data_IF_382360096291
#
_entry.id   IF_382360096291
#
_cell.length_a   1.000
_cell.length_b   1.000
_cell.length_c   1.000
_cell.angle_alpha   90.00
_cell.angle_beta   90.00
_cell.angle_gamma   90.00
#
_symmetry.space_group_name_H-M   'P 1'
#
loop_
_entity.id
_entity.type
_entity.pdbx_description
1 polymer ?
#
# COMPACT_ATOMS: atom_id res chain seq x y z
N UNK A 1 -7.19 7.10 32.05
CA UNK A 1 -8.35 6.57 30.99
C UNK A 1 -7.16 6.77 29.55
N UNK A 2 -7.01 5.79 29.15
CA UNK A 2 -6.24 5.34 28.04
C UNK A 2 -7.26 5.37 26.58
N UNK A 3 -6.63 6.54 26.16
CA UNK A 3 -7.67 6.52 24.72
C UNK A 3 -6.68 5.81 23.61
N UNK A 4 -7.30 4.49 23.88
CA UNK A 4 -7.09 3.55 22.54
C UNK A 4 -7.67 3.69 21.08
N UNK A 5 -7.37 4.65 20.34
CA UNK A 5 -8.09 4.32 19.27
C UNK A 5 -8.05 3.78 18.65
N UNK A 6 -9.40 3.38 18.13
CA UNK A 6 -10.23 1.56 17.48
C UNK A 6 -9.60 1.59 16.50
N UNK A 7 -8.69 2.13 16.04
CA UNK A 7 -8.09 1.91 14.38
C UNK A 7 -6.54 1.43 14.09
N UNK A 8 -5.99 0.63 14.96
CA UNK A 8 -4.76 0.61 14.94
C UNK A 8 -4.27 -1.03 15.36
N UNK A 9 -4.99 -1.71 14.94
CA UNK A 9 -4.59 -3.13 15.12
C UNK A 9 -3.79 -3.12 14.09
N UNK A 10 -2.62 -3.93 14.46
CA UNK A 10 -1.56 -4.53 12.70
C UNK A 10 -2.50 -5.19 12.07
N UNK A 11 -3.00 -5.92 12.16
CA UNK A 11 -3.94 -6.41 11.19
C UNK A 11 -4.32 -5.72 10.54
N UNK A 12 -5.61 -4.60 10.25
CA UNK A 12 -6.25 -3.72 9.63
C UNK A 12 -5.14 -2.89 8.83
N UNK A 13 -4.19 -2.36 9.41
CA UNK A 13 -3.07 -1.69 8.63
C UNK A 13 -2.16 -2.36 7.45
N UNK A 14 -2.56 -4.08 7.71
CA UNK A 14 -1.49 -4.85 6.55
C UNK A 14 -2.82 -5.01 5.68
N UNK A 15 -4.04 -5.29 6.05
CA UNK A 15 -5.17 -5.38 5.23
C UNK A 15 -5.18 -4.62 4.10
N UNK A 16 -5.35 -2.97 4.68
CA UNK A 16 -5.22 -2.01 3.78
C UNK A 16 -4.12 -2.00 2.89
N UNK A 17 -2.96 -2.27 3.24
CA UNK A 17 -1.51 -2.08 2.41
C UNK A 17 -2.13 -3.64 1.48
N UNK A 18 -2.46 -4.52 1.45
CA UNK A 18 -2.55 -4.91 0.80
C UNK A 18 -3.83 -4.81 -0.46
N UNK A 19 -4.58 -3.85 0.21
CA UNK A 19 -5.81 -3.47 -1.05
C UNK A 19 -4.84 -2.14 -1.47
N UNK A 20 -4.59 -1.24 -0.92
CA UNK A 20 -3.62 -0.39 -1.78
C UNK A 20 -2.38 -0.82 -2.88
N UNK A 21 -1.94 -1.96 -2.45
CA UNK A 21 -0.91 -2.07 -3.56
C UNK A 21 -1.98 -3.26 -4.45
N UNK A 22 -2.85 -3.80 -4.55
CA UNK A 22 -3.76 -4.03 -5.42
C UNK A 22 -3.91 -3.00 -6.81
N UNK A 23 -4.88 -2.12 -5.67
CA UNK A 23 -5.33 -1.02 -6.13
C UNK A 23 -4.39 0.33 -7.13
N UNK A 24 -3.15 0.53 -6.50
CA UNK A 24 -2.26 0.81 -6.99
C UNK A 24 -1.28 0.71 -8.22
N UNK A 25 -1.70 -0.76 -8.41
CA UNK A 25 -1.06 -1.51 -9.11
C UNK A 25 -2.11 -1.69 -10.77
N UNK A 26 -3.10 -1.98 -10.69
CA UNK A 26 -4.26 -1.68 -11.26
C UNK A 26 -4.36 -0.08 -12.25
N UNK A 27 -4.61 0.67 -11.40
CA UNK A 27 -4.55 2.32 -11.62
C UNK A 27 -3.11 2.68 -12.17
N UNK A 28 -1.91 1.87 -12.06
CA UNK A 28 -0.32 2.18 -12.53
C UNK A 28 -0.60 1.93 -14.23
N UNK A 29 -1.22 0.69 -14.50
CA UNK A 29 -1.53 -0.01 -15.70
C UNK A 29 -2.24 0.60 -16.49
N UNK A 30 -3.33 1.65 -16.08
CA UNK A 30 -4.69 2.15 -16.83
C UNK A 30 -3.78 3.36 -16.85
N UNK A 31 -2.86 4.04 -16.13
CA UNK A 31 -2.31 5.46 -16.41
C UNK A 31 -0.93 5.28 -17.77
N UNK A 32 -0.21 4.00 -17.57
CA UNK A 32 0.25 3.68 -18.33
C UNK A 32 -0.34 4.03 -19.99
N UNK A 33 -1.38 3.13 -20.16
CA UNK A 33 -2.05 2.82 -21.22
C UNK A 33 -2.68 4.41 -21.57
N UNK A 34 -2.70 5.35 -21.08
CA UNK A 34 -3.29 6.81 -21.09
C UNK A 34 -2.14 7.53 -21.30
N UNK A 35 -1.19 6.94 -21.12
CA UNK A 35 0.67 8.13 -21.13
C UNK A 35 0.04 9.32 -20.04
N UNK A 36 -0.66 8.96 -19.07
CA UNK A 36 -0.27 9.79 -18.11
C UNK A 36 0.63 9.49 -16.81
N UNK A 37 1.83 9.67 -17.40
CA UNK A 37 3.16 9.46 -16.96
C UNK A 37 3.33 10.09 -15.84
N UNK A 38 3.53 11.10 -15.41
CA UNK A 38 3.54 11.42 -13.54
C UNK A 38 2.62 10.59 -12.85
N UNK A 39 1.54 10.44 -13.20
CA UNK A 39 0.31 9.74 -12.90
C UNK A 39 0.85 8.44 -12.33
N UNK A 40 1.37 7.56 -13.27
CA UNK A 40 1.77 6.08 -13.53
C UNK A 40 2.67 6.17 -12.44
N UNK A 41 3.90 7.31 -12.42
CA UNK A 41 4.74 7.14 -11.77
C UNK A 41 4.50 7.55 -9.64
N UNK A 42 3.42 8.13 -9.86
CA UNK A 42 3.08 8.06 -8.33
C UNK A 42 2.43 6.84 -7.42
N UNK A 43 1.26 6.21 -8.69
CA UNK A 43 0.88 4.84 -8.34
C UNK A 43 2.16 4.08 -8.26
N UNK A 44 2.85 3.85 -8.77
CA UNK A 44 4.18 2.89 -8.74
C UNK A 44 4.96 3.59 -7.26
N UNK A 45 4.55 4.57 -7.09
CA UNK A 45 5.85 4.85 -5.53
C UNK A 45 4.55 4.33 -4.58
N UNK A 46 3.60 4.75 -4.14
CA UNK A 46 2.30 4.09 -3.71
C UNK A 46 2.76 2.86 -3.68
N UNK A 47 2.74 2.26 -4.69
CA UNK A 47 2.67 0.42 -4.38
C UNK A 47 4.27 0.03 -3.93
N UNK A 48 4.97 1.03 -4.03
CA UNK A 48 6.34 0.42 -3.41
C UNK A 48 6.12 0.64 -1.79
N UNK A 49 5.92 1.44 -1.55
CA UNK A 49 5.19 1.92 -0.13
C UNK A 49 4.35 0.97 0.74
N UNK A 50 3.55 0.37 -0.22
CA UNK A 50 2.33 -0.60 0.21
C UNK A 50 2.72 -1.78 0.52
N UNK A 51 3.85 -2.62 -0.24
CA UNK A 51 4.76 -3.38 -0.08
C UNK A 51 5.70 -3.41 1.04
N UNK A 52 6.33 -1.97 1.29
CA UNK A 52 6.78 -1.92 2.13
C UNK A 52 6.33 -2.15 3.64
N UNK A 53 5.04 -2.08 3.89
CA UNK A 53 4.06 -2.21 5.03
C UNK A 53 4.49 -3.87 5.03
N UNK A 54 3.63 -4.17 4.17
CA UNK A 54 2.93 -5.83 3.96
C UNK A 54 5.32 -6.42 4.55
N UNK A 55 5.95 -6.13 3.95
CA UNK A 55 7.20 -6.81 4.21
C UNK A 55 7.55 -6.69 5.86
N UNK A 56 7.22 -5.26 6.27
CA UNK A 56 7.28 -5.47 7.60
C UNK A 56 6.57 -6.12 8.89
N UNK A 57 5.79 -6.32 7.99
CA UNK A 57 5.08 -7.10 8.61
C UNK A 57 4.87 -8.48 8.47
N UNK A 58 5.68 -9.55 7.78
CA UNK A 58 5.96 -10.90 7.79
C UNK A 58 6.47 -10.89 9.04
N UNK A 59 6.11 -12.09 9.92
CA UNK A 59 7.18 -12.14 11.49
C UNK A 59 8.39 -13.21 10.65
N UNK A 60 9.50 -12.74 10.60
CA UNK A 60 10.55 -13.18 10.35
C UNK A 60 11.81 -13.31 9.37
N UNK A 61 12.68 -12.34 9.47
CA UNK A 61 13.84 -12.56 8.40
C UNK A 61 15.33 -11.99 8.91
N UNK A 62 15.13 -13.01 10.67
CA UNK A 62 16.05 -12.69 11.31
C UNK A 62 16.78 -14.47 11.61
#
# INVERSE_FOLDING_TARGET
MSGGSPGNEPGDAVDFAAYVASLAAELSRVARGHRLTTLGYLLEMVLLEARGVLRKAEPGRD
#
